data_IF_940523353312
#
_entry.id   IF_940523353312
#
_cell.length_a   1.000
_cell.length_b   1.000
_cell.length_c   1.000
_cell.angle_alpha   90.00
_cell.angle_beta   90.00
_cell.angle_gamma   90.00
#
_symmetry.space_group_name_H-M   'P 1'
#
loop_
_entity.id
_entity.type
_entity.pdbx_description
1 polymer ?
#
# COMPACT_ATOMS: atom_id res chain seq x y z
N UNK A 1 -14.73 9.74 -0.18
CA UNK A 1 -16.14 10.40 -0.28
C UNK A 1 -16.10 11.22 -1.34
N UNK A 2 -16.89 11.40 -2.29
CA UNK A 2 -17.01 11.90 -3.33
C UNK A 2 -18.23 12.72 -3.58
N UNK A 3 -18.32 14.31 -4.44
CA UNK A 3 -18.83 15.48 -4.54
C UNK A 3 -18.32 16.06 -5.81
N UNK A 4 -19.44 16.82 -5.87
CA UNK A 4 -18.95 17.89 -6.36
C UNK A 4 -18.70 19.61 -6.06
N UNK A 5 -18.43 20.37 -6.73
CA UNK A 5 -17.97 21.90 -6.29
C UNK A 5 -18.87 22.45 -7.26
N UNK A 6 -20.14 22.96 -6.44
CA UNK A 6 -21.14 23.71 -7.22
C UNK A 6 -20.65 25.05 -7.57
N UNK A 7 -21.18 25.52 -8.48
CA UNK A 7 -20.72 27.42 -9.20
C UNK A 7 -20.60 27.86 -8.58
N UNK A 8 -21.50 28.22 -6.92
CA UNK A 8 -21.36 28.79 -5.73
C UNK A 8 -20.35 28.97 -5.00
N UNK A 9 -19.44 27.71 -4.84
CA UNK A 9 -18.07 26.98 -4.35
C UNK A 9 -18.28 26.20 -3.07
N UNK A 10 -19.65 26.19 -2.77
CA UNK A 10 -20.28 24.99 -2.01
C UNK A 10 -19.73 23.80 -2.44
N UNK A 11 -19.92 22.90 -1.69
CA UNK A 11 -19.40 21.50 -1.72
C UNK A 11 -20.78 20.37 -2.02
N UNK A 12 -20.82 19.51 -2.55
CA UNK A 12 -22.50 18.37 -2.53
C UNK A 12 -21.96 17.45 -2.88
N UNK A 13 -21.68 16.39 -1.52
CA UNK A 13 -22.37 14.73 -1.73
C UNK A 13 -22.81 14.27 -2.55
N UNK A 14 -21.85 13.23 -3.66
CA UNK A 14 -22.77 12.52 -4.35
C UNK A 14 -23.62 11.63 -3.72
N UNK A 15 -23.40 10.86 -2.54
CA UNK A 15 -23.85 9.93 -1.66
C UNK A 15 -23.83 10.19 -0.08
N UNK A 16 -23.97 9.78 1.15
CA UNK A 16 -23.75 9.30 1.88
C UNK A 16 -22.45 7.96 2.49
N UNK A 17 -22.42 7.37 1.36
CA UNK A 17 -21.29 6.53 1.65
C UNK A 17 -19.58 6.33 0.92
N UNK A 18 -19.45 5.83 1.71
CA UNK A 18 -17.63 5.98 0.96
C UNK A 18 -16.80 4.86 0.14
N UNK A 19 -16.71 5.45 -0.87
CA UNK A 19 -16.06 4.13 -1.84
C UNK A 19 -14.75 4.51 -2.37
N UNK A 20 -13.80 3.49 -3.11
CA UNK A 20 -13.00 4.07 -4.04
C UNK A 20 -12.90 4.29 -5.12
N UNK A 21 -13.99 3.96 -5.80
CA UNK A 21 -14.51 4.17 -7.39
C UNK A 21 -15.44 5.15 -7.52
N UNK A 22 -15.25 6.39 -8.23
CA UNK A 22 -16.32 7.50 -8.58
C UNK A 22 -17.70 7.07 -8.34
N UNK A 23 -18.65 7.33 -7.79
CA UNK A 23 -20.14 6.85 -7.99
C UNK A 23 -20.51 7.79 -8.81
N UNK A 24 -20.53 8.79 -9.79
CA UNK A 24 -20.94 9.20 -10.51
C UNK A 24 -19.59 9.98 -11.92
N UNK A 25 -20.11 10.48 -12.61
CA UNK A 25 -19.36 10.93 -13.81
C UNK A 25 -19.41 12.44 -13.12
N UNK A 26 -17.52 13.08 -13.33
CA UNK A 26 -17.53 14.29 -13.21
C UNK A 26 -17.22 14.64 -11.39
N UNK A 27 -17.64 13.53 -10.65
CA UNK A 27 -17.47 13.65 -9.01
C UNK A 27 -15.91 14.08 -9.17
N UNK A 28 -15.27 14.44 -7.88
CA UNK A 28 -14.21 14.38 -7.59
C UNK A 28 -13.91 14.34 -5.91
N UNK A 29 -12.96 13.60 -5.07
CA UNK A 29 -13.06 13.53 -3.76
C UNK A 29 -12.70 14.94 -3.11
N UNK A 30 -13.65 14.79 -1.81
CA UNK A 30 -13.24 15.97 -0.81
C UNK A 30 -11.67 16.02 -1.12
N UNK A 31 -10.98 15.43 -0.07
CA UNK A 31 -9.35 15.22 -0.28
C UNK A 31 -9.43 15.97 -1.54
N UNK A 32 -8.98 15.88 -3.39
CA UNK A 32 -8.43 16.23 -4.17
C UNK A 32 -9.54 17.85 -4.39
N UNK A 33 -10.44 18.25 -3.94
CA UNK A 33 -11.39 19.26 -3.65
C UNK A 33 -10.47 20.47 -2.82
N UNK A 34 -10.16 20.43 -1.81
CA UNK A 34 -9.33 20.70 -0.63
C UNK A 34 -8.03 20.80 -1.20
N UNK A 35 -7.36 19.81 -1.46
CA UNK A 35 -5.75 19.85 -2.33
C UNK A 35 -6.02 20.87 -3.22
N UNK A 36 -6.96 21.37 -4.10
CA UNK A 36 -6.94 22.19 -5.47
C UNK A 36 -7.10 23.58 -4.54
N UNK A 37 -7.50 23.95 -3.71
CA UNK A 37 -8.16 24.98 -2.81
C UNK A 37 -6.57 25.57 -1.87
N UNK A 38 -6.45 24.51 -1.08
CA UNK A 38 -4.68 24.72 -0.51
C UNK A 38 -3.69 24.62 -0.75
N UNK A 39 -3.52 23.92 -1.59
CA UNK A 39 -1.68 23.50 -1.97
C UNK A 39 -1.70 24.29 -3.06
N UNK A 40 -0.72 25.28 -2.83
CA UNK A 40 -0.05 25.77 -4.37
C UNK A 40 1.36 25.89 -4.11
N UNK A 41 1.88 25.21 -3.06
CA UNK A 41 3.75 24.63 -3.17
C UNK A 41 3.48 23.16 -2.50
N UNK A 42 4.51 22.45 -2.48
CA UNK A 42 4.41 20.96 -1.81
C UNK A 42 4.48 21.36 -0.33
N UNK A 43 5.07 22.02 0.41
CA UNK A 43 4.69 22.84 1.48
C UNK A 43 3.25 22.50 2.48
N UNK A 44 2.75 23.36 1.48
CA UNK A 44 0.84 23.69 1.80
C UNK A 44 0.40 21.73 1.93
N UNK A 45 0.81 20.74 1.58
CA UNK A 45 0.65 19.94 2.37
C UNK A 45 0.58 19.29 3.41
N UNK A 46 1.20 19.84 4.62
CA UNK A 46 0.88 19.95 5.86
C UNK A 46 -0.44 20.65 6.24
N UNK A 47 -0.75 21.99 5.60
CA UNK A 47 -1.96 22.26 6.23
C UNK A 47 -3.23 21.22 5.74
N UNK A 48 -3.18 20.79 4.45
CA UNK A 48 -4.17 19.35 3.77
C UNK A 48 -4.23 18.92 4.99
N UNK A 49 -3.30 17.86 5.49
CA UNK A 49 -3.72 17.12 6.24
C UNK A 49 -3.83 17.42 7.22
N UNK A 50 -3.64 18.63 8.30
CA UNK A 50 -4.02 19.12 8.92
C UNK A 50 -5.85 19.25 8.64
N UNK A 51 -6.61 20.01 7.69
CA UNK A 51 -7.75 19.91 7.61
C UNK A 51 -8.79 18.55 7.10
N UNK A 52 -7.93 18.27 6.54
CA UNK A 52 -8.25 16.59 5.94
C UNK A 52 -9.13 15.60 7.79
N UNK A 53 -7.55 15.54 8.69
CA UNK A 53 -7.58 14.77 9.38
C UNK A 53 -8.47 14.89 10.35
N UNK A 54 -8.92 16.38 10.30
CA UNK A 54 -10.61 16.35 11.35
C UNK A 54 -11.28 16.22 11.14
N UNK A 55 -11.86 15.90 9.48
CA UNK A 55 -12.57 15.85 8.36
C UNK A 55 -14.28 14.98 9.36
N UNK A 56 -14.43 14.26 9.67
CA UNK A 56 -15.83 13.50 10.77
C UNK A 56 -15.56 14.48 11.94
N UNK A 57 -15.33 15.88 11.44
CA UNK A 57 -15.33 16.60 13.18
C UNK A 57 -15.85 17.38 12.86
N UNK A 58 -15.85 18.03 11.17
CA UNK A 58 -16.47 19.01 10.47
C UNK A 58 -17.86 19.06 10.21
N UNK A 59 -18.84 19.80 10.57
CA UNK A 59 -20.23 19.66 9.27
C UNK A 59 -20.24 19.00 8.39
N UNK A 60 -19.39 19.65 7.67
CA UNK A 60 -19.64 18.57 6.26
C UNK A 60 -19.14 17.08 6.15
N UNK A 61 -18.52 16.56 7.19
CA UNK A 61 -17.81 15.56 7.37
C UNK A 61 -18.93 14.30 8.53
N UNK A 62 -19.32 15.32 9.33
CA UNK A 62 -19.93 14.34 10.45
C UNK A 62 -20.46 13.67 10.10
N UNK A 63 -21.61 13.45 8.67
CA UNK A 63 -22.58 12.35 8.43
C UNK A 63 -21.55 10.75 8.56
N UNK A 64 -20.12 10.58 7.82
CA UNK A 64 -19.25 9.52 8.05
C UNK A 64 -18.30 9.55 9.30
N UNK A 65 -18.86 9.99 9.95
CA UNK A 65 -18.22 9.55 11.70
C UNK A 65 -18.80 8.29 11.96
N UNK A 66 -19.56 7.77 12.03
CA UNK A 66 -19.87 6.10 11.94
C UNK A 66 -19.08 5.21 11.22
N UNK A 67 -18.69 5.14 10.10
CA UNK A 67 -17.55 5.07 9.39
C UNK A 67 -16.24 4.69 9.84
N UNK A 68 -16.11 5.86 10.76
CA UNK A 68 -14.89 5.65 11.10
C UNK A 68 -14.71 5.11 12.54
N UNK A 69 -15.48 5.20 13.56
CA UNK A 69 -15.76 4.59 14.54
C UNK A 69 -16.06 3.04 14.29
N UNK A 70 -16.80 2.95 13.23
CA UNK A 70 -16.76 1.52 13.01
C UNK A 70 -15.56 0.88 12.23
N UNK A 71 -14.81 1.69 11.74
CA UNK A 71 -13.43 1.20 11.56
C UNK A 71 -12.27 1.14 12.56
N UNK A 72 -12.49 2.21 13.45
CA UNK A 72 -11.68 1.85 14.64
C UNK A 72 -12.38 0.95 16.26
N UNK A 73 -13.63 0.58 15.78
CA UNK A 73 -13.87 -0.37 16.82
C UNK A 73 -13.43 -1.81 16.31
N UNK A 74 -13.60 -1.95 15.18
CA UNK A 74 -12.82 -3.27 14.65
C UNK A 74 -11.23 -3.72 14.95
N UNK A 75 -10.89 -2.57 15.21
CA UNK A 75 -9.17 -2.59 15.36
C UNK A 75 -8.94 -2.31 16.90
N UNK A 76 -10.26 -2.65 17.39
CA UNK A 76 -9.40 -1.98 19.02
C UNK A 76 -9.02 -3.06 19.61
N UNK A 77 -7.91 -3.04 20.67
CA UNK A 77 -7.54 -4.33 21.35
C UNK A 77 -8.30 -4.89 22.37
N UNK A 78 -8.98 -5.80 22.17
CA UNK A 78 -10.13 -6.30 23.64
C UNK A 78 -9.03 -7.49 23.98
N UNK A 79 -8.30 -7.57 24.12
CA UNK A 79 -7.69 -8.82 24.91
C UNK A 79 -7.17 -8.17 26.39
N UNK A 80 -6.76 -8.75 27.51
CA UNK A 80 -6.47 -8.86 28.68
C UNK A 80 -4.98 -8.66 28.83
N UNK A 81 -4.42 -9.63 28.14
CA UNK A 81 -2.70 -9.38 27.93
C UNK A 81 -2.36 -8.04 27.03
N UNK A 82 -1.32 -7.67 27.73
CA UNK A 82 -0.71 -7.00 26.93
C UNK A 82 1.06 -7.15 26.28
N UNK A 83 1.07 -7.01 25.03
CA UNK A 83 2.18 -6.91 24.04
C UNK A 83 2.63 -5.97 23.02
N UNK A 84 3.46 -5.34 23.91
CA UNK A 84 3.58 -3.79 23.30
C UNK A 84 4.01 -3.82 21.93
N UNK A 85 4.71 -5.04 21.57
CA UNK A 85 4.73 -4.61 19.78
C UNK A 85 3.55 -5.28 19.09
N UNK A 86 2.35 -5.25 19.44
CA UNK A 86 1.14 -5.89 18.78
C UNK A 86 0.11 -4.69 19.14
N UNK A 87 0.41 -3.96 20.25
CA UNK A 87 -0.87 -2.63 20.43
C UNK A 87 0.16 -1.36 19.83
N UNK A 88 -0.87 -0.49 19.59
CA UNK A 88 -0.76 1.20 19.52
C UNK A 88 -2.09 1.82 20.75
N UNK A 89 -1.39 2.77 21.40
CA UNK A 89 -1.81 3.45 22.50
C UNK A 89 -2.24 5.15 21.75
N UNK A 90 -3.47 5.25 21.47
CA UNK A 90 -3.90 6.21 21.10
C UNK A 90 -3.57 7.70 21.91
N UNK A 91 -3.37 9.18 21.65
CA UNK A 91 -3.86 10.11 22.89
C UNK A 91 -4.93 9.74 24.14
N UNK A 92 -5.72 9.33 23.69
CA UNK A 92 -7.03 9.03 24.61
C UNK A 92 -6.53 7.79 25.69
N UNK A 93 -5.57 7.18 25.57
CA UNK A 93 -5.24 5.78 26.11
C UNK A 93 -5.86 4.36 25.32
N UNK A 94 -6.93 4.79 24.49
CA UNK A 94 -7.52 3.20 23.94
C UNK A 94 -6.34 2.43 23.18
N UNK A 95 -6.54 1.53 23.01
CA UNK A 95 -6.05 0.36 22.63
C UNK A 95 -6.55 -0.25 21.32
N UNK A 96 -5.78 -0.21 20.31
CA UNK A 96 -5.70 -1.27 19.09
C UNK A 96 -4.28 -1.58 18.31
N UNK A 97 -4.77 -2.80 17.58
CA UNK A 97 -4.15 -3.85 16.91
C UNK A 97 -2.73 -2.78 16.24
N UNK A 98 -1.55 -3.24 16.32
CA UNK A 98 -0.62 -2.33 15.88
C UNK A 98 -0.35 -2.42 14.24
N UNK A 99 -0.73 -3.67 13.71
CA UNK A 99 -1.40 -3.80 12.26
C UNK A 99 -2.83 -4.66 12.38
N UNK A 100 -3.37 -4.16 11.06
CA UNK A 100 -5.09 -4.53 10.74
C UNK A 100 -4.84 -6.44 10.91
N UNK A 101 -5.68 -6.31 11.70
CA UNK A 101 -6.12 -7.95 12.22
C UNK A 101 -5.84 -9.14 10.59
N UNK A 102 -6.37 -8.24 9.68
CA UNK A 102 -6.75 -8.42 7.81
C UNK A 102 -5.04 -8.94 7.08
N UNK A 103 -3.99 -8.08 8.02
CA UNK A 103 -2.75 -8.59 7.33
C UNK A 103 -2.42 -9.71 8.21
N UNK A 104 -2.82 -10.20 9.28
CA UNK A 104 -2.02 -11.79 9.73
C UNK A 104 -2.87 -13.00 9.39
N UNK A 105 -3.97 -12.57 9.42
CA UNK A 105 -5.37 -13.53 8.54
C UNK A 105 -4.92 -14.00 6.84
N UNK A 106 -4.35 -12.95 6.36
CA UNK A 106 -3.45 -13.43 4.97
C UNK A 106 -2.66 -14.15 5.11
N UNK A 107 -1.36 -13.92 6.00
CA UNK A 107 0.11 -14.83 6.12
C UNK A 107 -0.70 -15.93 6.62
N UNK A 108 -1.74 -16.17 7.80
CA UNK A 108 -2.05 -17.43 8.23
C UNK A 108 -2.64 -18.08 7.32
N UNK A 109 -3.52 -17.85 6.27
CA UNK A 109 -3.75 -18.01 4.91
C UNK A 109 -3.12 -18.82 3.60
N UNK A 110 -2.09 -18.02 3.43
CA UNK A 110 -1.08 -18.40 2.97
C UNK A 110 -0.19 -19.28 3.28
N UNK A 111 0.17 -19.43 4.87
CA UNK A 111 0.40 -20.82 5.33
C UNK A 111 -0.09 -22.28 5.18
N UNK A 112 -1.28 -22.01 5.80
CA UNK A 112 -2.10 -23.17 5.55
C UNK A 112 -2.26 -23.58 4.09
N UNK A 113 -2.51 -22.63 3.58
CA UNK A 113 -2.52 -23.50 1.89
C UNK A 113 -1.62 -23.43 1.47
N UNK A 114 -0.06 -23.39 2.44
CA UNK A 114 1.21 -24.08 2.07
C UNK A 114 1.65 -23.59 -0.08
N UNK A 115 1.45 -22.01 0.28
CA UNK A 115 2.07 -21.35 -0.51
C UNK A 115 3.59 -20.98 -0.39
N UNK A 116 4.08 -20.85 -2.00
CA UNK A 116 5.58 -19.72 -1.85
C UNK A 116 5.69 -18.91 -1.62
N UNK A 117 5.80 -17.68 -0.71
CA UNK A 117 5.39 -16.17 -0.45
C UNK A 117 6.42 -15.71 0.27
N UNK A 118 6.39 -14.49 -0.09
CA UNK A 118 7.20 -13.33 0.96
C UNK A 118 6.58 -12.18 0.94
N UNK A 119 6.53 -11.31 2.03
CA UNK A 119 5.81 -10.37 2.10
C UNK A 119 7.08 -9.01 2.62
N UNK A 120 7.04 -8.18 1.44
CA UNK A 120 7.89 -6.60 1.47
C UNK A 120 7.52 -5.50 1.80
N UNK A 121 7.86 -5.29 2.80
CA UNK A 121 6.71 -3.86 3.68
C UNK A 121 7.54 -2.53 2.61
N UNK A 122 6.80 -2.22 1.89
CA UNK A 122 7.07 -0.83 1.68
C UNK A 122 6.30 0.71 2.01
N UNK A 123 7.29 1.30 2.42
CA UNK A 123 6.92 2.67 3.36
C UNK A 123 8.08 4.02 3.11
N UNK A 124 7.01 5.19 3.13
CA UNK A 124 8.12 6.19 2.95
C UNK A 124 8.16 6.84 4.69
N UNK A 125 8.00 6.20 5.57
CA UNK A 125 7.74 6.31 6.89
C UNK A 125 8.75 5.79 6.98
N UNK A 126 9.49 5.88 8.67
CA UNK A 126 10.01 5.79 9.64
C UNK A 126 9.52 4.10 10.79
N UNK A 127 8.40 3.82 10.18
CA UNK A 127 7.51 2.40 10.47
C UNK A 127 7.80 1.65 10.56
N UNK A 128 8.60 1.25 9.61
CA UNK A 128 8.95 -0.33 8.48
C UNK A 128 9.79 -1.04 9.79
N UNK A 129 10.74 -0.55 11.22
CA UNK A 129 11.48 -1.29 12.01
C UNK A 129 9.91 -1.89 13.29
N UNK A 130 9.05 -1.12 13.52
CA UNK A 130 7.77 -1.55 14.31
C UNK A 130 6.95 -2.38 13.82
N UNK A 131 6.76 -2.07 12.75
CA UNK A 131 6.03 -3.44 11.45
C UNK A 131 6.25 -4.26 11.85
N UNK A 132 8.03 -4.47 11.77
CA UNK A 132 9.07 -6.15 11.37
C UNK A 132 8.38 -6.75 13.20
N UNK A 133 8.68 -6.08 14.09
CA UNK A 133 8.78 -6.20 15.20
C UNK A 133 7.79 -6.89 15.61
N UNK A 134 6.46 -6.26 15.44
CA UNK A 134 4.81 -6.46 15.18
C UNK A 134 4.54 -8.23 14.72
N UNK A 135 4.96 -7.84 13.41
CA UNK A 135 5.15 -9.39 12.60
C UNK A 135 5.58 -10.55 13.23
N UNK A 136 7.13 -10.42 13.67
CA UNK A 136 7.92 -11.08 14.35
C UNK A 136 7.23 -11.56 15.92
N UNK A 137 6.72 -10.63 16.77
CA UNK A 137 5.97 -10.97 17.27
C UNK A 137 4.99 -12.18 17.52
N UNK A 138 4.15 -11.92 16.61
CA UNK A 138 2.95 -12.63 16.13
C UNK A 138 3.28 -13.89 15.41
N UNK A 139 4.21 -14.25 14.86
CA UNK A 139 4.97 -15.43 13.78
C UNK A 139 5.70 -16.06 15.30
N UNK A 140 6.27 -15.73 16.35
CA UNK A 140 6.46 -16.03 17.94
C UNK A 140 5.23 -16.99 18.68
N UNK A 141 4.04 -16.54 17.90
CA UNK A 141 2.45 -16.84 18.84
C UNK A 141 2.32 -16.31 19.91
N UNK A 142 2.79 -15.25 19.88
CA UNK A 142 2.63 -13.87 20.64
C UNK A 142 1.13 -13.22 20.76
N UNK A 143 0.67 -13.19 19.42
CA UNK A 143 -0.60 -12.60 18.97
C UNK A 143 -2.31 -13.39 19.27
N UNK A 144 -2.86 -13.22 19.95
CA UNK A 144 -3.90 -14.09 20.78
C UNK A 144 -5.13 -14.63 19.90
N UNK A 145 -5.31 -13.64 18.69
CA UNK A 145 -5.98 -13.87 17.80
C UNK A 145 -5.56 -14.80 16.60
N UNK A 146 -4.40 -14.91 16.58
CA UNK A 146 -3.56 -15.70 15.96
C UNK A 146 -2.50 -16.50 15.83
N UNK A 147 -3.17 -17.48 16.86
CA UNK A 147 -2.06 -18.43 17.56
C UNK A 147 -1.42 -19.35 16.85
N UNK A 148 -1.95 -19.59 15.52
CA UNK A 148 -1.68 -20.82 14.61
C UNK A 148 -0.76 -20.06 13.69
N UNK A 149 -0.40 -18.84 13.81
CA UNK A 149 1.19 -18.42 13.02
C UNK A 149 2.24 -19.05 12.92
N UNK A 150 2.50 -19.80 11.85
CA UNK A 150 3.99 -20.55 11.70
C UNK A 150 4.82 -19.80 11.99
N UNK A 151 6.26 -20.12 12.15
CA UNK A 151 7.37 -19.24 12.28
C UNK A 151 7.88 -19.32 10.29
N UNK A 152 8.38 -17.95 9.90
CA UNK A 152 8.86 -17.59 8.81
C UNK A 152 10.03 -16.86 9.07
N UNK A 153 10.95 -16.26 8.12
CA UNK A 153 12.32 -15.16 8.24
C UNK A 153 11.67 -13.98 8.41
N UNK A 154 12.19 -13.39 9.58
CA UNK A 154 11.88 -12.01 9.80
C UNK A 154 13.25 -11.16 9.15
N UNK A 155 13.21 -10.42 8.56
CA UNK A 155 14.97 -9.64 7.93
C UNK A 155 14.77 -8.08 8.66
N UNK A 156 15.34 -7.87 9.90
CA UNK A 156 15.44 -6.41 10.25
C UNK A 156 15.84 -5.89 9.65
N UNK A 157 16.95 -6.05 8.52
CA UNK A 157 17.55 -4.78 8.00
C UNK A 157 16.47 -4.32 7.16
N UNK A 158 16.31 -2.95 6.83
CA UNK A 158 15.24 -2.48 6.26
C UNK A 158 16.46 -1.54 5.20
N UNK A 159 15.90 -2.25 3.99
CA UNK A 159 16.52 -1.59 2.97
C UNK A 159 16.46 -0.39 2.23
N UNK A 160 16.61 0.22 1.57
CA UNK A 160 16.43 1.36 1.53
C UNK A 160 16.55 2.02 -0.22
N UNK A 161 15.55 1.92 -1.28
CA UNK A 161 15.62 2.57 -2.51
C UNK A 161 15.83 4.17 -3.00
N UNK A 162 16.73 4.26 -3.46
CA UNK A 162 17.40 5.51 -4.07
C UNK A 162 16.82 5.59 -5.50
N UNK A 163 16.12 6.60 -5.69
CA UNK A 163 15.81 7.18 -6.64
C UNK A 163 16.83 8.57 -7.34
N UNK A 164 17.47 8.30 -8.58
CA UNK A 164 18.74 8.97 -9.37
C UNK A 164 18.08 10.18 -10.47
N UNK A 165 18.67 11.04 -10.64
CA UNK A 165 18.46 12.31 -11.81
C UNK A 165 18.42 12.01 -13.67
N UNK A 166 19.42 10.48 -12.82
CA UNK A 166 19.52 9.74 -14.68
C UNK A 166 18.41 9.04 -14.91
N UNK A 167 17.66 9.10 -13.87
CA UNK A 167 16.05 7.59 -13.59
C UNK A 167 16.84 6.32 -13.32
N UNK A 168 18.29 6.24 -12.76
CA UNK A 168 18.72 5.04 -12.19
C UNK A 168 17.51 4.75 -11.02
N UNK A 169 17.89 3.70 -10.62
CA UNK A 169 17.35 3.36 -9.24
C UNK A 169 17.96 2.21 -8.28
N UNK A 170 18.55 2.36 -7.66
CA UNK A 170 19.03 1.22 -6.52
C UNK A 170 18.21 1.08 -5.40
N UNK A 171 18.61 -0.28 -4.76
CA UNK A 171 18.49 -0.63 -3.56
C UNK A 171 19.54 -0.83 -2.34
N UNK A 172 19.99 -0.38 -1.67
CA UNK A 172 20.96 -0.48 -0.35
C UNK A 172 19.95 -1.22 0.27
N UNK A 173 20.51 -2.68 0.67
CA UNK A 173 20.12 -4.12 1.67
C UNK A 173 21.28 -4.33 2.24
N UNK A 174 20.85 -5.85 2.93
CA UNK A 174 21.75 -6.46 3.37
C UNK A 174 21.47 -8.02 2.73
N UNK A 175 22.29 -8.50 2.45
CA UNK A 175 22.75 -10.04 1.77
C UNK A 175 23.68 -10.84 2.28
N UNK A 176 23.26 -11.81 3.05
CA UNK A 176 24.15 -12.93 3.47
C UNK A 176 25.24 -11.87 5.04
N UNK A 177 24.29 -10.83 5.79
CA UNK A 177 25.25 -10.34 6.99
C UNK A 177 26.48 -9.37 5.53
N UNK A 178 26.09 -8.42 4.81
CA UNK A 178 26.56 -7.80 4.03
C UNK A 178 26.25 -6.58 3.58
N UNK A 179 26.49 -5.13 3.43
CA UNK A 179 26.00 -4.12 3.23
C UNK A 179 26.01 -4.63 1.64
N UNK A 180 24.95 -4.28 0.84
CA UNK A 180 24.98 -4.46 -1.14
C UNK A 180 24.58 -2.93 -1.12
N UNK A 181 24.56 -2.79 -2.42
CA UNK A 181 23.92 -2.01 -3.34
C UNK A 181 23.49 -2.25 -4.50
N UNK A 182 22.05 -3.11 -5.01
CA UNK A 182 22.00 -3.43 -6.09
C UNK A 182 21.71 -2.00 -7.28
N UNK A 183 22.00 -2.03 -8.24
CA UNK A 183 22.43 -0.95 -9.21
C UNK A 183 21.66 -0.66 -10.52
N UNK A 184 21.08 -2.10 -10.71
CA UNK A 184 19.87 -1.88 -11.93
C UNK A 184 18.87 -2.44 -11.50
N UNK A 185 17.83 -2.31 -12.11
CA UNK A 185 16.21 -3.27 -11.83
C UNK A 185 16.09 -4.31 -11.88
N UNK A 186 16.51 -5.01 -12.71
CA UNK A 186 16.74 -6.28 -13.15
C UNK A 186 17.00 -7.60 -11.70
N UNK A 187 18.16 -6.91 -11.02
CA UNK A 187 18.77 -7.27 -9.52
C UNK A 187 17.81 -7.03 -8.62
N UNK A 188 17.14 -5.73 -8.80
CA UNK A 188 15.97 -5.35 -7.68
C UNK A 188 14.74 -6.30 -7.63
N UNK A 189 14.59 -6.66 -9.33
CA UNK A 189 13.63 -7.52 -9.02
C UNK A 189 13.86 -8.99 -8.71
N UNK A 190 14.84 -9.22 -8.87
CA UNK A 190 15.51 -10.81 -8.61
C UNK A 190 15.81 -11.29 -7.21
N UNK A 191 16.26 -9.56 -6.38
CA UNK A 191 16.38 -9.51 -5.54
C UNK A 191 14.68 -9.74 -4.51
N UNK A 192 13.92 -8.73 -4.41
CA UNK A 192 12.49 -9.03 -4.67
C UNK A 192 11.78 -10.72 -4.79
N UNK A 193 11.97 -11.11 -5.68
CA UNK A 193 11.71 -12.38 -6.36
C UNK A 193 11.70 -13.43 -5.54
N UNK A 194 13.24 -13.45 -5.18
CA UNK A 194 14.22 -14.38 -3.69
C UNK A 194 13.88 -14.04 -3.10
N UNK A 195 13.22 -13.05 -1.99
CA UNK A 195 12.60 -12.67 -0.54
C UNK A 195 12.05 -14.00 -0.14
N UNK A 196 12.53 -14.17 1.22
CA UNK A 196 11.56 -15.26 1.50
C UNK A 196 11.30 -14.86 3.57
N UNK A 197 9.99 -15.04 3.52
CA UNK A 197 9.64 -14.88 4.72
C UNK A 197 9.30 -13.00 4.77
N UNK A 198 9.73 -12.37 5.66
CA UNK A 198 9.11 -10.98 5.86
C UNK A 198 10.62 -9.74 5.64
N UNK A 199 10.24 -8.87 4.91
CA UNK A 199 11.21 -8.08 4.62
C UNK A 199 10.73 -6.68 4.65
N UNK A 200 11.78 -5.25 4.45
CA UNK A 200 10.92 -4.19 4.85
C UNK A 200 12.19 -3.32 3.81
N UNK A 201 11.10 -1.92 3.11
CA UNK A 201 11.99 -1.11 2.23
C UNK A 201 11.58 0.29 2.81
N UNK A 202 12.07 1.06 2.70
CA UNK A 202 11.93 2.58 2.21
C UNK A 202 12.18 3.11 1.09
N UNK A 203 11.09 3.80 0.86
CA UNK A 203 11.17 4.81 -0.78
C UNK A 203 11.68 5.44 -0.56
N UNK A 204 12.05 6.34 -1.46
CA UNK A 204 12.57 7.68 -1.58
C UNK A 204 11.84 8.93 -1.74
N UNK A 205 11.23 9.04 -0.11
CA UNK A 205 9.80 10.20 -0.66
C UNK A 205 10.37 11.53 -0.68
N UNK A 206 11.84 11.54 -0.88
CA UNK A 206 12.12 13.14 -0.66
C UNK A 206 12.44 13.51 -2.42
N UNK A 207 13.07 11.85 -3.13
CA UNK A 207 12.96 12.30 -4.49
C UNK A 207 11.28 12.55 -5.51
N UNK A 208 10.50 11.49 -4.78
CA UNK A 208 8.90 11.32 -5.30
C UNK A 208 8.67 13.23 -4.86
N UNK A 209 9.06 14.21 -3.42
CA UNK A 209 8.35 15.41 -3.35
C UNK A 209 8.98 16.22 -4.42
N UNK A 210 10.23 16.11 -4.52
CA UNK A 210 11.31 17.15 -5.59
C UNK A 210 10.86 17.12 -6.36
N UNK A 211 10.11 15.97 -7.64
CA UNK A 211 9.40 15.71 -8.67
C UNK A 211 8.06 15.99 -8.44
N UNK A 212 7.45 17.05 -7.57
CA UNK A 212 6.21 17.39 -7.86
C UNK A 212 5.19 16.46 -7.51
N UNK A 213 5.56 15.41 -6.77
CA UNK A 213 4.53 14.03 -6.74
C UNK A 213 4.37 13.33 -8.01
N UNK A 214 5.20 13.63 -9.10
CA UNK A 214 4.81 12.88 -10.38
C UNK A 214 4.64 11.21 -10.22
N UNK A 215 4.07 10.52 -10.65
CA UNK A 215 4.08 9.01 -10.17
C UNK A 215 5.03 8.52 -10.98
N UNK A 216 5.93 8.76 -12.26
CA UNK A 216 6.67 8.29 -12.11
C UNK A 216 8.28 8.53 -11.49
N UNK A 217 8.34 8.86 -10.58
CA UNK A 217 8.97 9.06 -9.48
C UNK A 217 8.69 8.75 -8.11
N UNK A 218 7.25 8.08 -7.77
CA UNK A 218 6.72 7.26 -6.79
C UNK A 218 7.70 5.75 -6.27
N UNK A 219 6.98 4.98 -5.65
CA UNK A 219 6.91 3.55 -5.08
C UNK A 219 7.57 3.36 -6.69
N UNK A 220 8.79 2.42 -6.93
CA UNK A 220 8.66 1.59 -8.37
C UNK A 220 8.05 0.13 -8.03
N UNK A 221 7.34 -0.11 -8.83
CA UNK A 221 6.86 -1.29 -8.63
C UNK A 221 6.78 -2.34 -10.11
N UNK A 222 8.07 -3.10 -10.07
CA UNK A 222 8.25 -3.86 -11.47
C UNK A 222 7.27 -5.24 -11.52
N UNK A 223 6.78 -5.27 -12.76
CA UNK A 223 6.44 -6.36 -13.37
C UNK A 223 6.75 -7.01 -14.62
N UNK A 224 7.42 -8.38 -14.60
CA UNK A 224 7.69 -9.35 -15.83
C UNK A 224 6.63 -10.23 -15.97
N UNK A 225 6.44 -10.30 -17.33
CA UNK A 225 5.16 -10.98 -18.03
C UNK A 225 5.62 -12.16 -18.55
N UNK A 226 7.04 -12.04 -18.49
CA UNK A 226 7.96 -13.26 -18.43
C UNK A 226 8.26 -14.32 -17.83
N UNK A 227 8.34 -13.70 -16.57
CA UNK A 227 8.16 -14.79 -15.22
C UNK A 227 6.90 -15.21 -14.90
N UNK A 228 6.88 -16.65 -15.44
CA UNK A 228 5.81 -17.40 -15.22
C UNK A 228 5.49 -18.28 -13.79
N UNK A 229 6.88 -17.60 -12.84
CA UNK A 229 7.27 -18.01 -11.41
C UNK A 229 6.48 -17.36 -10.41
N UNK A 230 6.69 -16.07 -10.34
CA UNK A 230 6.89 -15.14 -9.55
C UNK A 230 5.85 -14.27 -9.72
N UNK A 231 4.65 -13.78 -9.04
CA UNK A 231 3.48 -12.55 -9.23
C UNK A 231 3.96 -11.39 -7.91
N UNK A 232 4.18 -10.61 -8.62
CA UNK A 232 4.51 -9.07 -7.29
C UNK A 232 3.03 -8.52 -7.55
N UNK A 233 2.64 -8.38 -6.20
CA UNK A 233 1.44 -7.63 -5.68
C UNK A 233 1.79 -6.66 -4.73
N UNK A 234 0.98 -5.18 -5.01
CA UNK A 234 1.32 -4.17 -4.59
C UNK A 234 -0.26 -3.85 -3.78
N UNK A 235 -0.04 -3.74 -2.92
CA UNK A 235 -1.26 -3.00 -1.95
C UNK A 235 -0.88 -1.63 -1.77
N UNK A 236 -1.33 -0.69 -2.15
CA UNK A 236 -1.45 0.88 -1.44
C UNK A 236 -2.83 1.63 -1.57
N UNK A 237 -3.08 2.48 -0.33
CA UNK A 237 -4.81 2.75 -0.32
C UNK A 237 -4.31 4.05 -1.43
N UNK A 238 -2.97 4.71 -1.73
CA UNK A 238 -2.72 6.21 -2.47
C UNK A 238 -2.44 5.44 -4.02
N UNK A 239 -2.64 4.26 -4.57
CA UNK A 239 -2.79 3.74 -5.55
C UNK A 239 -3.73 4.13 -6.90
N UNK A 240 -3.42 4.76 -7.94
CA UNK A 240 -4.74 4.67 -8.80
C UNK A 240 -4.24 4.17 -9.89
N UNK A 241 -4.81 3.90 -10.73
CA UNK A 241 -4.73 3.26 -11.89
C UNK A 241 -5.58 3.96 -13.10
N UNK A 242 -6.29 4.90 -12.74
CA UNK A 242 -6.91 5.90 -13.53
C UNK A 242 -6.71 7.27 -13.57
N UNK A 243 -5.86 7.75 -12.78
CA UNK A 243 -5.14 8.51 -12.67
C UNK A 243 -3.82 9.11 -12.93
N UNK A 244 -2.65 9.65 -12.88
CA UNK A 244 -1.29 10.35 -12.80
C UNK A 244 -1.05 10.16 -11.61
N UNK A 245 -1.90 11.18 -10.44
CA UNK A 245 -1.69 10.87 -8.86
C UNK A 245 -1.59 9.66 -8.22
N UNK A 246 -0.91 8.97 -8.71
CA UNK A 246 -0.97 7.58 -7.88
C UNK A 246 0.71 7.53 -7.44
N UNK A 247 0.67 6.90 -6.14
CA UNK A 247 1.90 6.53 -5.09
C UNK A 247 2.54 5.57 -5.79
N UNK A 248 2.37 4.83 -6.81
CA UNK A 248 2.99 3.97 -7.31
C UNK A 248 3.57 4.23 -8.79
N UNK A 249 5.04 3.72 -9.56
CA UNK A 249 5.25 3.84 -10.83
C UNK A 249 5.40 2.17 -11.13
N UNK A 250 4.41 1.46 -11.81
CA UNK A 250 4.50 0.80 -12.82
C UNK A 250 5.32 0.18 -13.02
N UNK A 251 6.32 -0.13 -13.37
CA UNK A 251 7.64 -0.93 -14.30
C UNK A 251 7.24 -2.37 -14.72
N UNK A 252 7.72 -1.84 -16.05
CA UNK A 252 7.41 -3.16 -17.07
C UNK A 252 8.78 -3.88 -17.74
N UNK A 253 9.29 -4.66 -17.31
CA UNK A 253 10.26 -5.04 -18.18
C UNK A 253 9.82 -5.49 -19.68
N UNK A 254 10.61 -5.78 -21.02
CA UNK A 254 10.20 -6.25 -21.77
C UNK A 254 11.82 -6.95 -22.52
N UNK A 255 11.30 -8.57 -22.17
CA UNK A 255 12.37 -9.93 -22.26
C UNK A 255 13.11 -9.70 -20.97
N UNK A 256 14.90 -9.59 -21.41
CA UNK A 256 15.96 -9.86 -20.40
C UNK A 256 16.76 -8.45 -20.14
N UNK A 257 15.52 -7.39 -20.65
CA UNK A 257 16.46 -5.92 -20.03
C UNK A 257 16.80 -5.71 -18.70
N UNK A 258 17.63 -5.22 -18.36
CA UNK A 258 18.39 -4.71 -17.15
C UNK A 258 17.49 -3.06 -16.75
N UNK A 259 16.90 -2.54 -17.29
CA UNK A 259 16.09 -1.39 -16.82
C UNK A 259 14.77 -1.71 -17.51
N UNK A 260 13.53 -1.34 -16.32
CA UNK A 260 12.25 -1.45 -17.31
C UNK A 260 12.05 -0.23 -17.24
N UNK A 261 10.69 -0.22 -18.09
CA UNK A 261 10.16 1.39 -18.13
C UNK A 261 8.70 1.60 -17.74
N UNK A 262 8.67 3.02 -17.29
CA UNK A 262 7.38 2.69 -16.33
C UNK A 262 6.26 3.18 -17.27
N UNK A 263 4.76 2.30 -16.90
CA UNK A 263 3.84 2.90 -18.15
C UNK A 263 3.30 3.92 -17.94
N UNK A 264 3.46 4.34 -18.47
CA UNK A 264 2.60 5.94 -19.20
C UNK A 264 1.37 6.01 -19.13
N UNK A 265 0.66 4.60 -19.84
CA UNK A 265 -0.52 4.53 -20.73
C UNK A 265 -1.07 3.71 -19.54
N UNK A 266 -2.73 4.76 -19.40
CA UNK A 266 -3.42 4.69 -18.46
C UNK A 266 -4.29 3.18 -18.63
N UNK A 267 -4.52 3.07 -20.16
CA UNK A 267 -5.54 1.90 -19.91
C UNK A 267 -4.69 0.95 -20.13
N UNK A 268 -3.26 0.79 -20.67
CA UNK A 268 -2.23 -0.32 -19.69
C UNK A 268 -2.44 -0.59 -18.70
N UNK A 269 -2.42 0.57 -17.74
CA UNK A 269 -1.88 0.43 -16.42
C UNK A 269 -3.56 -0.45 -15.17
N UNK A 270 -4.47 0.11 -16.25
CA UNK A 270 -5.85 -0.63 -15.55
C UNK A 270 -5.91 -2.28 -15.99
N UNK A 271 -4.93 -2.75 -17.01
CA UNK A 271 -4.85 -4.32 -17.36
C UNK A 271 -4.20 -4.33 -16.31
N UNK A 272 -3.41 -4.02 -15.80
CA UNK A 272 -2.39 -4.73 -14.30
C UNK A 272 -3.29 -4.31 -13.12
N UNK A 273 -4.22 -3.90 -12.47
CA UNK A 273 -5.63 -3.51 -11.62
C UNK A 273 -5.72 -5.26 -11.30
N UNK A 274 -5.51 -4.98 -9.97
CA UNK A 274 -6.30 -6.52 -9.26
C UNK A 274 -5.58 -7.65 -9.84
N UNK A 275 -4.57 -7.28 -10.87
CA UNK A 275 -3.96 -8.41 -10.87
C UNK A 275 -2.37 -8.23 -10.17
N UNK A 276 -1.55 -6.66 -10.44
CA UNK A 276 -0.59 -7.04 -9.45
C UNK A 276 -0.25 -5.55 -8.85
N UNK A 277 -1.54 -4.69 -9.16
CA UNK A 277 -1.72 -3.21 -8.61
C UNK A 277 -3.24 -3.56 -8.33
N UNK A 278 -3.53 -2.96 -6.89
CA UNK A 278 -4.18 -2.99 -5.93
C UNK A 278 -4.69 -1.82 -4.66
N UNK A 279 -5.36 -1.30 -5.03
CA UNK A 279 -6.07 0.19 -4.63
C UNK A 279 -6.73 -0.73 -3.15
N UNK A 280 -5.83 -0.54 -1.80
CA UNK A 280 -6.42 -0.95 -1.06
C UNK A 280 -7.82 0.20 -0.26
N UNK A 281 -8.18 -0.82 0.18
CA UNK A 281 -9.48 0.16 0.52
C UNK A 281 -9.58 -0.25 2.53
N UNK A 282 -8.86 0.98 3.17
CA UNK A 282 -9.09 0.85 4.07
C UNK A 282 -10.16 0.63 4.86
N UNK A 283 -11.44 1.25 5.08
CA UNK A 283 -12.34 1.02 5.60
C UNK A 283 -12.88 -0.31 5.40
N UNK A 284 -12.72 -1.40 4.36
CA UNK A 284 -13.00 -2.69 3.81
C UNK A 284 -11.91 -3.48 4.39
N UNK A 285 -10.62 -3.32 4.44
CA UNK A 285 -9.49 -3.96 4.98
C UNK A 285 -9.79 -3.87 7.00
N UNK A 286 -10.21 -2.61 7.54
CA UNK A 286 -10.45 -2.65 8.65
C UNK A 286 -11.80 -3.74 8.95
N UNK A 287 -12.80 -3.77 8.17
CA UNK A 287 -14.10 -4.92 8.31
C UNK A 287 -13.95 -5.93 8.02
N UNK A 288 -13.09 -6.09 6.82
CA UNK A 288 -13.22 -7.35 6.58
C UNK A 288 -12.01 -8.48 6.94
N UNK A 289 -11.73 -9.08 7.93
CA UNK A 289 -10.66 -10.15 8.41
C UNK A 289 -10.37 -10.73 6.98
N UNK A 290 -10.88 -11.43 6.18
CA UNK A 290 -10.60 -11.55 4.58
C UNK A 290 -10.17 -10.79 3.75
N UNK A 291 -10.00 -9.43 3.95
CA UNK A 291 -10.23 -8.42 2.76
C UNK A 291 -8.63 -8.73 1.83
N UNK A 292 -7.87 -9.03 1.98
CA UNK A 292 -6.24 -9.09 1.67
C UNK A 292 -6.29 -10.70 0.66
N UNK A 293 -6.83 -11.64 1.44
CA UNK A 293 -7.21 -12.86 1.31
C UNK A 293 -7.97 -13.38 -0.09
N UNK A 294 -8.84 -12.33 -0.04
CA UNK A 294 -9.96 -12.09 -1.39
C UNK A 294 -9.23 -11.78 -2.65
N UNK A 295 -8.54 -10.25 -2.03
CA UNK A 295 -7.75 -9.73 -3.23
C UNK A 295 -6.32 -10.59 -3.94
N UNK A 296 -6.10 -11.30 -2.97
CA UNK A 296 -5.12 -11.84 -3.62
C UNK A 296 -5.60 -12.85 -4.35
N UNK A 297 -7.01 -14.09 -4.13
CA UNK A 297 -7.24 -14.41 -4.87
C UNK A 297 -7.88 -14.24 -6.05
N UNK A 298 -8.03 -13.26 -6.31
CA UNK A 298 -9.22 -11.87 -7.34
C UNK A 298 -6.94 -11.66 -8.42
N UNK A 299 -6.40 -11.39 -6.97
CA UNK A 299 -5.09 -10.97 -8.09
C UNK A 299 -4.29 -12.45 -9.18
N UNK A 300 -4.50 -13.35 -8.47
CA UNK A 300 -3.80 -15.02 -9.08
C UNK A 300 -4.24 -15.30 -10.07
N UNK A 301 -5.89 -14.86 -9.99
CA UNK A 301 -7.08 -15.03 -11.25
C UNK A 301 -6.94 -14.22 -12.44
N UNK A 302 -6.35 -13.01 -12.21
CA UNK A 302 -6.70 -12.02 -13.11
C UNK A 302 -4.87 -12.23 -13.87
N UNK A 303 -3.90 -12.25 -12.68
CA UNK A 303 -2.34 -12.20 -13.70
C UNK A 303 -2.45 -13.46 -14.44
N UNK A 304 -3.46 -14.83 -14.31
CA UNK A 304 -3.60 -15.73 -14.86
C UNK A 304 -4.19 -15.12 -16.38
N UNK A 305 -4.92 -14.07 -17.02
CA UNK A 305 -5.88 -14.11 -17.58
C UNK A 305 -5.48 -13.26 -18.30
N UNK A 306 -4.30 -12.67 -17.48
CA UNK A 306 -3.35 -11.41 -18.66
C UNK A 306 -2.50 -11.93 -19.34
N UNK A 307 -1.36 -13.56 -18.50
CA UNK A 307 -0.40 -14.14 -18.81
C UNK A 307 -0.63 -14.84 -20.48
N UNK A 308 -2.25 -14.75 -20.06
CA UNK A 308 -2.63 -15.87 -21.16
C UNK A 308 -3.27 -15.14 -22.20
N UNK A 309 -3.47 -13.53 -22.41
CA UNK A 309 -4.38 -12.54 -23.18
C UNK A 309 -2.65 -12.48 -24.57
N UNK A 310 -3.30 -12.69 -25.79
CA UNK A 310 -2.04 -12.58 -26.88
C UNK A 310 -1.49 -11.10 -26.45
N UNK A 311 0.19 -11.35 -26.45
CA UNK A 311 0.60 -9.48 -26.26
C UNK A 311 0.15 -8.88 -27.08
N UNK A 312 -0.68 -7.65 -27.00
CA UNK A 312 -0.70 -6.08 -27.45
C UNK A 312 0.19 -5.69 -27.21
#
# INVERSE_FOLDING_TARGET
MWGYEKDNGDWQWVRDTPSLTSPASGAITYYKHRERELVRTPSDRGELRRVTGSFTQEPLGERFLPYLERGLASIRWTHAEHVDQLIMVDKDGEKYHYLLPSVFQVIQHLQDTKRDFSIVIRTYGSDAPNILKTIAASLEGKHPDFPRLTKMPVDHHVGTIKRHADGKITLQTELDGNAQTLTNERQIYNFLSSCKGVTAIVDDFIYWQKNEYDHTCSKPHWVDTSDRHTQHIIFDDNLRVTDRDSIVDLRRFQGNQQRASSVLDLDLMQRYENACLVQADLLESTANLNYFVDKIKLCEKRYDELLNSPAS
#
